data_IF_124807382476
#
_entry.id   IF_124807382476
#
_cell.length_a   1.000
_cell.length_b   1.000
_cell.length_c   1.000
_cell.angle_alpha   90.00
_cell.angle_beta   90.00
_cell.angle_gamma   90.00
#
_symmetry.space_group_name_H-M   'P 1'
#
loop_
_entity.id
_entity.type
_entity.pdbx_description
1 polymer ?
#
# COMPACT_ATOMS: atom_id res chain seq x y z
N UNK A 1 12.14 -6.38 8.60
CA UNK A 1 11.87 -6.56 7.52
C UNK A 1 12.85 -7.11 6.59
N UNK A 2 12.97 -7.90 5.93
CA UNK A 2 13.87 -8.45 4.97
C UNK A 2 13.78 -7.84 3.90
N UNK A 3 14.72 -6.99 3.63
CA UNK A 3 14.68 -6.40 2.35
C UNK A 3 14.41 -6.33 0.74
N UNK A 4 14.37 -7.66 0.67
CA UNK A 4 13.50 -8.71 -0.56
C UNK A 4 12.02 -8.32 -0.74
N UNK A 5 11.67 -8.57 0.27
CA UNK A 5 9.66 -8.19 1.13
C UNK A 5 9.66 -7.13 0.93
N UNK A 6 10.28 -5.61 1.13
CA UNK A 6 10.46 -4.68 0.81
C UNK A 6 10.17 -4.39 -0.86
N UNK A 7 10.86 -4.99 -1.16
CA UNK A 7 11.35 -4.77 -2.88
C UNK A 7 10.04 -5.23 -3.52
N UNK A 8 9.66 -6.57 -3.24
CA UNK A 8 8.44 -7.08 -3.65
C UNK A 8 6.98 -6.10 -3.22
N UNK A 9 6.67 -6.21 -2.50
CA UNK A 9 5.39 -5.21 -1.95
C UNK A 9 6.01 -3.82 -2.64
N UNK A 10 6.74 -2.85 -2.61
CA UNK A 10 7.00 -2.02 -3.38
C UNK A 10 6.99 -2.35 -4.99
N UNK A 11 7.26 -2.91 -5.59
CA UNK A 11 7.13 -3.79 -6.56
C UNK A 11 5.22 -3.85 -7.07
N UNK A 12 4.57 -4.40 -6.45
CA UNK A 12 3.78 -5.20 -6.47
C UNK A 12 2.33 -3.71 -6.55
N UNK A 13 2.76 -2.59 -5.22
CA UNK A 13 1.95 -1.61 -5.33
C UNK A 13 2.21 -0.56 -5.94
N UNK A 14 3.18 -0.42 -6.98
CA UNK A 14 3.53 0.12 -7.92
C UNK A 14 2.56 -0.20 -9.18
N UNK A 15 3.08 -1.34 -9.55
CA UNK A 15 2.41 -1.64 -10.76
C UNK A 15 -0.09 -2.05 -10.66
N UNK A 16 -0.43 -1.39 -9.20
CA UNK A 16 -1.08 -1.07 -9.07
C UNK A 16 -1.89 0.39 -8.49
N UNK A 17 -0.81 0.85 -9.30
CA UNK A 17 -1.04 2.45 -8.98
C UNK A 17 -2.53 2.63 -10.04
N UNK A 18 -3.22 3.75 -9.77
CA UNK A 18 -4.59 3.97 -9.82
C UNK A 18 -5.53 2.52 -9.85
N UNK A 19 -5.24 1.79 -9.66
CA UNK A 19 -6.06 0.93 -9.29
C UNK A 19 -6.90 1.10 -8.21
N UNK A 20 -8.08 0.23 -8.48
CA UNK A 20 -9.50 0.30 -7.03
C UNK A 20 -9.22 -0.69 -6.19
N UNK A 21 -9.19 -0.95 -5.02
CA UNK A 21 -8.84 -1.80 -4.09
C UNK A 21 -10.09 -1.45 -2.99
N UNK A 22 -10.45 -2.75 -2.68
CA UNK A 22 -11.24 -2.61 -1.29
C UNK A 22 -10.81 -3.36 -0.26
N UNK A 23 -10.66 -2.45 0.30
CA UNK A 23 -9.96 -2.95 2.34
C UNK A 23 -11.36 -4.25 2.69
N UNK A 24 -10.71 -5.23 2.90
CA UNK A 24 -11.94 -6.38 3.08
C UNK A 24 -11.60 -6.45 4.90
N UNK A 25 -11.30 -5.40 5.36
CA UNK A 25 -11.38 -5.25 6.69
C UNK A 25 -12.81 -4.04 6.92
N UNK A 26 -12.53 -3.18 6.38
CA UNK A 26 -13.59 -1.76 6.35
C UNK A 26 -14.76 -1.80 5.76
N UNK A 27 -14.88 -2.25 4.53
CA UNK A 27 -15.53 -2.38 2.84
C UNK A 27 -14.71 -1.24 2.28
N UNK A 28 -14.31 -0.49 2.88
CA UNK A 28 -13.46 0.76 2.38
C UNK A 28 -13.01 0.67 0.66
N UNK A 29 -13.63 1.67 -0.15
CA UNK A 29 -12.91 1.44 -1.86
C UNK A 29 -11.54 2.73 -1.82
N UNK A 30 -10.51 2.29 -2.07
CA UNK A 30 -9.39 2.68 -2.34
C UNK A 30 -9.22 2.75 -3.57
N UNK A 31 -8.15 4.18 -3.64
CA UNK A 31 -7.37 3.92 -5.53
C UNK A 31 -6.01 4.69 -4.93
N UNK A 32 -5.01 3.22 -5.26
CA UNK A 32 -3.72 3.32 -4.85
C UNK A 32 -3.55 4.52 -5.56
N UNK A 33 -2.47 5.22 -5.33
CA UNK A 33 -1.72 6.49 -5.60
C UNK A 33 -0.14 6.22 -6.04
N UNK A 34 0.26 5.64 -5.04
CA UNK A 34 2.53 5.62 -4.54
C UNK A 34 2.22 4.61 -3.38
N UNK A 35 3.47 3.63 -3.91
CA UNK A 35 4.06 3.13 -2.94
C UNK A 35 5.01 3.95 -2.87
N UNK A 36 5.86 3.66 -1.47
CA UNK A 36 7.04 5.00 -1.31
C UNK A 36 8.00 3.83 -0.35
N UNK A 37 8.84 4.06 -0.25
CA UNK A 37 10.05 2.88 1.10
C UNK A 37 10.43 3.89 2.19
N UNK A 38 10.35 3.51 3.68
CA UNK A 38 10.66 4.72 4.54
C UNK A 38 11.33 3.79 4.99
N UNK A 39 12.90 4.64 5.59
CA UNK A 39 14.30 4.20 5.88
C UNK A 39 13.62 3.69 7.49
N UNK A 40 13.91 2.73 8.19
CA UNK A 40 13.74 2.62 9.57
C UNK A 40 15.01 2.21 10.13
N UNK A 41 16.31 1.54 9.60
CA UNK A 41 17.59 1.35 9.93
C UNK A 41 18.33 1.48 8.81
N UNK A 42 19.61 1.25 9.16
CA UNK A 42 20.84 1.36 7.84
C UNK A 42 20.25 -0.10 7.07
N UNK A 43 20.17 -1.10 7.82
CA UNK A 43 19.28 -2.47 6.52
C UNK A 43 18.10 -2.67 6.50
N UNK A 44 17.31 -2.12 6.86
CA UNK A 44 16.14 -2.16 6.74
C UNK A 44 15.01 -0.77 6.10
N UNK A 45 14.07 -1.33 5.57
CA UNK A 45 13.52 -0.69 4.79
C UNK A 45 11.64 -1.07 4.98
N UNK A 46 10.88 -0.29 5.01
CA UNK A 46 9.24 -0.51 5.59
C UNK A 46 8.61 0.12 3.67
N UNK A 47 7.55 -0.58 3.52
CA UNK A 47 6.76 0.25 2.50
C UNK A 47 5.41 0.55 2.57
N UNK A 48 5.33 2.22 2.66
CA UNK A 48 4.37 2.69 2.87
C UNK A 48 3.44 2.45 0.99
N UNK A 49 2.20 2.40 1.47
CA UNK A 49 1.08 2.50 0.44
C UNK A 49 0.07 3.74 0.76
N UNK A 50 0.36 4.51 0.15
CA UNK A 50 0.01 6.15 -0.24
C UNK A 50 -1.68 5.58 -1.19
N UNK A 51 -3.27 5.72 -0.77
CA UNK A 51 -4.39 5.72 -0.98
C UNK A 51 -5.16 7.19 -0.90
N UNK A 52 -5.94 6.70 -1.95
CA UNK A 52 -7.29 7.75 -1.89
C UNK A 52 -8.32 7.09 -1.63
N UNK A 53 -9.25 7.42 -0.33
CA UNK A 53 -10.83 7.21 0.00
C UNK A 53 -11.36 7.43 -1.06
N UNK A 54 -11.72 6.79 -2.21
CA UNK A 54 -13.11 6.94 -3.54
C UNK A 54 -13.91 7.77 -2.94
N UNK A 55 -15.02 7.33 -1.71
CA UNK A 55 -16.02 8.29 -1.08
C UNK A 55 -15.78 9.74 -0.85
N UNK A 56 -14.56 9.90 -0.08
CA UNK A 56 -14.01 11.44 0.69
C UNK A 56 -12.58 12.08 -0.08
N UNK A 57 -12.34 11.08 -1.35
CA UNK A 57 -11.18 11.91 -1.40
C UNK A 57 -9.86 12.14 -0.59
N UNK A 58 -10.11 11.66 0.92
CA UNK A 58 -8.73 11.72 1.75
C UNK A 58 -7.92 10.78 1.57
N UNK A 59 -6.61 11.44 1.41
CA UNK A 59 -5.48 10.39 1.29
C UNK A 59 -5.19 10.01 2.34
N UNK A 60 -4.63 8.94 2.23
CA UNK A 60 -4.25 7.81 3.82
C UNK A 60 -2.99 7.28 2.96
N UNK A 61 -1.88 6.57 4.27
CA UNK A 61 -0.93 6.04 4.58
C UNK A 61 -1.31 4.70 4.93
N UNK A 62 -0.97 3.57 4.53
CA UNK A 62 -0.86 1.86 4.92
C UNK A 62 0.25 1.52 5.00
N UNK A 63 1.02 0.88 5.96
CA UNK A 63 1.96 -0.06 5.98
C UNK A 63 1.36 -0.96 4.75
N UNK A 64 2.67 -1.35 4.03
CA UNK A 64 2.29 -2.28 2.68
C UNK A 64 2.25 -3.83 3.47
N UNK A 65 2.51 -4.56 4.18
CA UNK A 65 2.37 -5.69 5.25
C UNK A 65 0.41 -5.71 5.30
N UNK A 66 -0.12 -4.74 6.06
CA UNK A 66 -1.56 -4.36 6.01
C UNK A 66 -2.43 -4.59 4.65
N UNK A 67 -1.94 -3.45 4.08
CA UNK A 67 -2.36 -3.36 2.17
C UNK A 67 -2.10 -4.80 1.19
N UNK A 68 -1.30 -5.50 1.86
CA UNK A 68 -1.26 -6.91 1.12
C UNK A 68 -1.97 -7.82 1.68
N UNK A 69 -1.91 -7.84 2.65
CA UNK A 69 -2.85 -9.07 3.39
C UNK A 69 -4.70 -8.62 3.16
N UNK A 70 -5.04 -7.27 3.15
CA UNK A 70 -6.43 -6.86 3.34
C UNK A 70 -6.82 -6.30 2.26
N UNK A 71 -6.43 -5.32 0.93
CA UNK A 71 -6.76 -4.62 -0.18
C UNK A 71 -6.83 -5.73 -1.25
N UNK A 72 -7.94 -6.25 -1.70
CA UNK A 72 -8.35 -7.02 -2.94
C UNK A 72 -8.66 -5.53 -4.20
N UNK A 73 -8.13 -6.05 -5.53
CA UNK A 73 -8.55 -5.29 -6.65
C UNK A 73 -9.94 -5.53 -6.75
N UNK A 74 -10.51 -4.69 -7.07
CA UNK A 74 -11.50 -5.04 -7.60
C UNK A 74 -12.41 -4.56 -9.24
#
# INVERSE_FOLDING_TARGET
>A
MNQEKAILHFNKFKNLRNARVKDTVSGTIYIVLKPHLEKISEDDYHVIVMVTNEMSGQEQEFQSDYANSFFKEI
#
